data_IF_003501280255
#
_entry.id   IF_003501280255
#
_cell.length_a   1.000
_cell.length_b   1.000
_cell.length_c   1.000
_cell.angle_alpha   90.00
_cell.angle_beta   90.00
_cell.angle_gamma   90.00
#
_symmetry.space_group_name_H-M   'P 1'
#
loop_
_entity.id
_entity.type
_entity.pdbx_description
1 polymer ?
#
# COMPACT_ATOMS: atom_id res chain seq x y z
N UNK A 1 -2.24 -16.06 1.30
CA UNK A 1 -0.70 -16.71 1.26
C UNK A 1 -0.43 -15.49 2.01
N UNK A 2 -0.29 -15.67 3.54
CA UNK A 2 -0.07 -14.38 4.18
C UNK A 2 2.00 -14.63 3.58
N UNK A 3 2.65 -13.22 3.26
CA UNK A 3 3.75 -13.45 3.58
C UNK A 3 4.57 -12.94 4.91
N UNK A 4 5.23 -13.39 5.43
CA UNK A 4 5.79 -12.93 7.05
C UNK A 4 7.08 -12.49 6.77
N UNK A 5 8.06 -12.20 5.63
CA UNK A 5 9.30 -11.89 5.31
C UNK A 5 9.42 -10.40 4.99
N UNK A 6 8.52 -10.08 3.97
CA UNK A 6 8.86 -8.63 3.35
C UNK A 6 8.25 -7.93 4.44
N UNK A 7 8.96 -7.02 4.62
CA UNK A 7 9.30 -5.90 5.09
C UNK A 7 9.54 -4.49 4.55
N UNK A 8 9.72 -4.40 3.65
CA UNK A 8 10.02 -3.11 2.53
C UNK A 8 9.50 -4.28 1.26
N UNK A 9 8.66 -3.14 0.45
CA UNK A 9 7.87 -3.56 -0.71
C UNK A 9 8.29 -2.06 -1.38
N UNK A 10 8.40 -1.75 -2.61
CA UNK A 10 8.78 -0.43 -3.00
C UNK A 10 8.06 -0.47 -5.10
N UNK A 11 7.17 -0.19 -4.78
CA UNK A 11 5.66 -0.26 -6.21
C UNK A 11 6.42 1.19 -7.01
N UNK A 12 7.20 1.79 -6.82
CA UNK A 12 7.57 3.05 -8.03
C UNK A 12 7.58 2.93 -8.87
N UNK A 13 6.42 4.39 -9.89
CA UNK A 13 6.68 3.93 -11.03
C UNK A 13 6.06 2.52 -11.86
N UNK A 14 4.37 1.97 -11.27
CA UNK A 14 3.74 0.70 -11.82
C UNK A 14 2.61 1.32 -12.08
N UNK A 15 2.05 2.37 -12.44
CA UNK A 15 1.09 3.02 -13.30
C UNK A 15 -0.14 2.04 -12.54
N UNK A 16 -0.08 1.94 -10.80
CA UNK A 16 -0.79 1.53 -9.82
C UNK A 16 -1.94 2.59 -9.96
N UNK A 17 -3.40 2.40 -10.53
CA UNK A 17 -4.57 3.39 -10.19
C UNK A 17 -4.90 3.29 -8.72
N UNK A 18 -6.47 3.38 -8.82
CA UNK A 18 -7.39 3.31 -7.83
C UNK A 18 -7.92 1.71 -7.42
N UNK A 19 -7.87 0.79 -8.52
CA UNK A 19 -8.34 0.18 -8.56
C UNK A 19 -7.28 -0.99 -7.89
N UNK A 20 -5.81 -0.77 -8.46
CA UNK A 20 -4.80 -1.97 -7.66
C UNK A 20 -4.76 -0.99 -6.38
N UNK A 21 -5.11 -0.03 -6.01
CA UNK A 21 -4.52 0.58 -4.74
C UNK A 21 -5.99 -0.23 -3.76
N UNK A 22 -7.02 -0.78 -3.97
CA UNK A 22 -8.04 -1.28 -3.26
C UNK A 22 -7.59 -2.65 -2.99
N UNK A 23 -7.45 -3.71 -4.13
CA UNK A 23 -6.36 -4.98 -3.57
C UNK A 23 -5.35 -4.30 -2.80
N UNK A 24 -4.29 -3.44 -3.09
CA UNK A 24 -2.97 -3.19 -2.04
C UNK A 24 -3.63 -2.95 -0.43
N UNK A 25 -4.89 -2.00 -0.58
CA UNK A 25 -4.94 -2.06 0.76
C UNK A 25 -5.67 -3.32 1.34
N UNK A 26 -6.25 -3.83 0.54
CA UNK A 26 -7.23 -5.60 1.76
C UNK A 26 -6.23 -6.33 1.74
N UNK A 27 -4.53 -6.56 0.39
CA UNK A 27 -3.42 -6.89 1.47
C UNK A 27 -2.61 -6.08 2.37
N UNK A 28 -2.76 -5.29 2.44
CA UNK A 28 -2.14 -4.55 3.54
C UNK A 28 -2.93 -4.78 5.36
N UNK A 29 -3.78 -4.49 5.12
CA UNK A 29 -5.08 -5.02 6.28
C UNK A 29 -4.64 -6.09 7.20
N UNK A 30 -4.38 -7.41 6.26
CA UNK A 30 -3.61 -8.55 6.80
C UNK A 30 -2.55 -8.92 6.82
N UNK A 31 -1.55 -7.85 6.51
CA UNK A 31 0.33 -7.58 6.32
C UNK A 31 0.53 -6.98 8.18
N UNK A 32 1.66 -7.87 8.58
CA UNK A 32 1.64 -7.08 9.64
C UNK A 32 3.47 -6.77 9.83
N UNK A 33 3.51 -7.18 9.40
CA UNK A 33 5.50 -7.71 8.65
C UNK A 33 5.91 -6.26 8.22
N UNK A 34 5.14 -6.12 7.16
CA UNK A 34 5.87 -4.75 6.45
C UNK A 34 6.03 -3.45 7.26
N UNK A 35 6.95 -2.59 7.02
CA UNK A 35 7.45 -1.66 7.57
C UNK A 35 7.95 -0.61 7.03
N UNK A 36 7.60 -1.16 5.23
CA UNK A 36 7.91 0.69 4.12
C UNK A 36 6.89 0.34 2.82
N UNK A 37 6.19 1.05 2.76
CA UNK A 37 5.56 0.88 1.68
C UNK A 37 5.84 2.15 0.49
N UNK A 38 6.39 2.20 -0.48
CA UNK A 38 6.62 2.83 -1.65
C UNK A 38 5.87 3.23 -2.50
N UNK A 39 5.33 4.16 -2.76
CA UNK A 39 4.03 4.27 -3.78
C UNK A 39 4.13 5.61 -4.93
N UNK A 40 5.33 5.89 -4.59
CA UNK A 40 5.70 7.40 -5.84
C UNK A 40 5.76 7.26 -7.48
N UNK A 41 5.03 8.08 -7.63
CA UNK A 41 5.05 7.90 -9.58
C UNK A 41 3.99 7.31 -9.59
N UNK A 42 2.87 7.06 -8.93
CA UNK A 42 1.76 6.06 -9.61
C UNK A 42 0.67 7.18 -10.23
N UNK A 43 -0.68 6.12 -10.25
CA UNK A 43 -1.93 7.16 -11.05
C UNK A 43 -2.86 7.18 -9.66
N UNK A 44 -2.22 6.88 -8.45
CA UNK A 44 -3.47 7.24 -7.72
C UNK A 44 -4.12 8.27 -7.06
N UNK A 45 -5.24 8.43 -7.23
CA UNK A 45 -6.61 9.50 -6.97
C UNK A 45 -7.49 9.26 -5.81
N UNK A 46 -7.99 10.06 -5.55
CA UNK A 46 -8.56 10.11 -4.41
C UNK A 46 -9.38 9.01 -3.92
N UNK A 47 -9.84 8.14 -4.51
CA UNK A 47 -10.77 6.94 -3.75
C UNK A 47 -9.57 5.68 -3.26
N UNK A 48 -8.32 5.34 -4.58
CA UNK A 48 -6.95 5.15 -4.08
C UNK A 48 -6.14 5.67 -2.74
N UNK A 49 -6.33 6.62 -2.88
CA UNK A 49 -6.12 7.61 -1.50
C UNK A 49 -7.02 6.96 -0.20
N UNK A 50 -8.38 7.09 -0.26
CA UNK A 50 -8.87 6.47 0.80
C UNK A 50 -9.02 5.11 1.16
N UNK A 51 -8.58 4.52 0.16
CA UNK A 51 -8.34 2.60 0.72
C UNK A 51 -7.17 2.70 0.75
N UNK A 52 -6.01 3.49 1.04
CA UNK A 52 -4.88 3.43 1.72
C UNK A 52 -4.91 4.22 2.77
N UNK A 53 -5.74 4.90 3.36
CA UNK A 53 -5.95 5.67 4.53
C UNK A 53 -6.55 5.01 5.44
N UNK A 54 -7.76 4.47 5.09
CA UNK A 54 -8.81 2.74 5.67
C UNK A 54 -7.65 1.70 6.38
N UNK A 55 -6.67 1.10 5.14
CA UNK A 55 -5.69 0.45 5.56
C UNK A 55 -4.68 0.93 6.15
N UNK A 56 -4.07 1.80 6.43
CA UNK A 56 -3.42 2.14 7.05
C UNK A 56 -3.23 2.82 8.85
N UNK A 57 -4.61 3.08 8.81
CA UNK A 57 -5.08 3.50 9.84
C UNK A 57 -4.55 2.65 11.40
N UNK A 58 -4.11 0.99 11.59
CA UNK A 58 -4.10 -0.12 12.34
C UNK A 58 -2.42 -0.33 11.98
N UNK A 59 -2.01 0.01 10.88
CA UNK A 59 -0.82 0.10 10.73
C UNK A 59 0.20 0.76 11.03
N UNK A 60 1.56 0.68 11.06
CA UNK A 60 2.82 0.80 11.60
C UNK A 60 4.05 1.36 10.34
N UNK A 61 2.99 0.71 9.32
CA UNK A 61 3.87 1.03 7.94
C UNK A 61 4.49 2.23 7.89
N UNK A 62 6.10 2.99 7.27
CA UNK A 62 6.20 3.85 6.74
C UNK A 62 5.53 4.40 5.53
N UNK A 63 4.62 4.87 5.11
CA UNK A 63 4.20 5.24 3.26
C UNK A 63 4.93 6.24 3.20
N UNK A 64 5.20 6.14 2.03
CA UNK A 64 5.86 6.70 0.87
C UNK A 64 4.72 7.30 -0.03
N UNK A 65 4.25 8.36 -0.01
CA UNK A 65 3.05 8.72 -1.01
C UNK A 65 3.23 8.29 -2.42
N UNK A 66 2.29 8.68 -3.78
CA UNK A 66 2.53 8.67 -5.08
C UNK A 66 2.64 9.43 -5.46
#
# INVERSE_FOLDING_TARGET
>A
MNNTTITILNLRHNHIADEGTQHLSDALKKNSTLTTLNLRYNQIGEEGAKYLADALKNNTVIFIPF
#
